data_IF_182990078267
#
_entry.id   IF_182990078267
#
_cell.length_a   1.000
_cell.length_b   1.000
_cell.length_c   1.000
_cell.angle_alpha   90.00
_cell.angle_beta   90.00
_cell.angle_gamma   90.00
#
_symmetry.space_group_name_H-M   'P 1'
#
loop_
_entity.id
_entity.type
_entity.pdbx_description
1 polymer ?
#
# COMPACT_ATOMS: atom_id res chain seq x y z
N UNK A 1 -13.23 24.97 21.15
CA UNK A 1 -13.05 23.78 21.30
C UNK A 1 -10.88 23.61 21.10
N UNK A 2 -10.36 23.91 21.87
CA UNK A 2 -9.08 23.41 21.43
C UNK A 2 -8.44 22.05 22.03
N UNK A 3 -8.71 21.16 20.79
CA UNK A 3 -8.05 19.85 20.81
C UNK A 3 -6.59 20.14 20.94
N UNK A 4 -6.20 20.12 22.29
CA UNK A 4 -4.92 19.98 22.70
C UNK A 4 -3.97 18.81 21.64
N UNK A 5 -2.65 19.37 21.28
CA UNK A 5 -1.99 18.43 20.66
C UNK A 5 -1.40 17.30 21.67
N UNK A 6 -2.34 16.01 21.28
CA UNK A 6 -1.89 15.17 21.99
C UNK A 6 -0.46 14.36 21.97
N UNK A 7 0.11 14.86 20.65
CA UNK A 7 1.71 13.96 20.22
C UNK A 7 2.77 14.50 21.02
N UNK A 8 3.47 13.80 21.70
CA UNK A 8 4.71 14.24 22.35
C UNK A 8 5.26 14.76 20.90
N UNK A 9 6.47 15.70 21.34
CA UNK A 9 7.30 16.55 20.06
C UNK A 9 8.10 15.20 19.27
N UNK A 10 8.88 14.44 20.09
CA UNK A 10 9.43 13.32 19.32
C UNK A 10 8.36 12.32 18.18
N UNK A 11 7.39 12.28 18.65
CA UNK A 11 6.28 11.41 17.81
C UNK A 11 5.43 12.04 16.59
N UNK A 12 6.14 13.70 16.72
CA UNK A 12 5.10 14.11 15.36
C UNK A 12 6.73 14.84 14.24
N UNK A 13 8.04 14.70 15.21
CA UNK A 13 9.18 14.30 14.45
C UNK A 13 9.37 12.84 13.38
N UNK A 14 8.77 12.03 14.28
CA UNK A 14 8.71 10.57 13.38
C UNK A 14 7.65 10.54 12.32
N UNK A 15 6.32 11.23 12.89
CA UNK A 15 5.58 11.44 11.87
C UNK A 15 5.60 11.88 10.46
N UNK A 16 6.51 13.44 10.43
CA UNK A 16 6.67 13.90 9.64
C UNK A 16 7.65 13.38 8.44
N UNK A 17 8.87 12.47 9.33
CA UNK A 17 9.88 12.16 8.66
C UNK A 17 9.08 11.04 7.89
N UNK A 18 8.20 10.07 8.09
CA UNK A 18 7.36 8.86 7.29
C UNK A 18 6.60 9.69 6.48
N UNK A 19 6.32 10.90 6.78
CA UNK A 19 5.04 11.51 5.87
C UNK A 19 6.08 11.81 4.57
N UNK A 20 7.27 12.48 4.82
CA UNK A 20 8.06 13.09 3.68
C UNK A 20 8.47 12.04 3.05
N UNK A 21 8.82 11.16 4.09
CA UNK A 21 9.67 9.75 3.03
C UNK A 21 8.59 8.62 2.22
N UNK A 22 7.35 9.14 2.29
CA UNK A 22 6.48 8.27 1.85
C UNK A 22 5.87 9.23 0.77
N UNK A 23 6.08 10.49 0.70
CA UNK A 23 5.94 11.12 -0.92
C UNK A 23 7.01 11.38 -1.83
N UNK A 24 7.92 11.43 -1.10
CA UNK A 24 9.39 11.09 -2.29
C UNK A 24 9.33 9.52 -2.57
N UNK A 25 8.75 8.51 -1.79
CA UNK A 25 8.99 7.32 -2.43
C UNK A 25 8.11 7.67 -3.87
N UNK A 26 6.67 7.99 -3.47
CA UNK A 26 5.31 8.04 -4.46
C UNK A 26 6.05 8.81 -5.71
N UNK A 27 6.92 10.04 -5.73
CA UNK A 27 7.07 10.48 -6.40
C UNK A 27 7.98 10.47 -7.40
N UNK A 28 9.42 9.80 -6.43
CA UNK A 28 10.69 9.92 -7.25
C UNK A 28 10.98 7.94 -7.67
N UNK A 29 9.67 6.94 -7.21
CA UNK A 29 10.07 5.57 -7.67
C UNK A 29 8.12 5.37 -8.45
N UNK A 30 7.68 6.34 -8.56
CA UNK A 30 6.61 6.22 -9.03
C UNK A 30 5.84 4.84 -8.60
N UNK A 31 5.53 4.80 -7.58
CA UNK A 31 5.04 4.04 -6.13
C UNK A 31 3.43 4.21 -6.39
N UNK A 32 2.64 3.46 -6.14
CA UNK A 32 1.25 3.27 -6.26
C UNK A 32 0.59 3.71 -5.01
N UNK A 33 -0.01 5.39 -5.51
CA UNK A 33 -0.76 5.85 -4.53
C UNK A 33 -1.88 6.46 -4.97
N UNK A 34 -2.92 6.23 -4.62
CA UNK A 34 -4.15 6.90 -4.60
C UNK A 34 -4.46 8.30 -4.63
N UNK A 35 -5.15 9.18 -5.76
CA UNK A 35 -5.05 10.66 -5.44
C UNK A 35 -5.52 11.34 -4.14
N UNK A 36 -6.71 10.82 -3.43
CA UNK A 36 -7.09 10.80 -2.17
C UNK A 36 -6.14 10.73 -1.23
N UNK A 37 -5.43 9.72 -1.00
CA UNK A 37 -4.77 9.25 -0.12
C UNK A 37 -3.04 10.13 -0.45
N UNK A 38 -2.30 10.36 -1.41
CA UNK A 38 -1.59 11.50 -1.83
C UNK A 38 -1.56 12.77 -1.43
N UNK A 39 -3.08 13.13 -1.60
CA UNK A 39 -3.62 14.34 -1.05
C UNK A 39 -3.86 14.65 -0.05
N UNK A 40 -4.43 14.04 1.08
CA UNK A 40 -4.29 13.26 2.54
C UNK A 40 -2.53 13.64 3.19
N UNK A 41 -1.73 12.88 2.54
CA UNK A 41 -0.38 13.36 3.10
C UNK A 41 -0.20 14.63 2.91
N UNK A 42 0.05 15.08 1.97
CA UNK A 42 0.37 16.52 1.60
C UNK A 42 0.11 17.62 2.60
N UNK A 43 -1.61 17.22 2.94
CA UNK A 43 -1.90 18.27 3.83
C UNK A 43 -1.50 17.92 5.27
N UNK A 44 -0.77 16.89 5.62
CA UNK A 44 -0.32 16.24 6.79
C UNK A 44 0.99 16.39 6.66
N UNK A 45 1.74 16.99 5.28
CA UNK A 45 2.86 17.42 5.43
C UNK A 45 3.16 19.39 5.57
N UNK A 46 2.15 19.30 5.65
CA UNK A 46 2.00 21.30 5.83
C UNK A 46 1.49 21.23 7.48
N UNK A 47 1.37 20.65 7.83
CA UNK A 47 1.18 20.12 9.55
C UNK A 47 2.44 19.96 9.83
N UNK A 48 3.28 19.08 9.93
CA UNK A 48 4.33 18.79 10.31
C UNK A 48 6.00 19.34 9.61
N UNK A 49 6.30 20.26 10.23
CA UNK A 49 7.77 20.95 10.18
C UNK A 49 8.43 19.70 10.19
N UNK A 50 9.52 19.35 9.02
CA UNK A 50 10.70 19.06 9.18
C UNK A 50 12.06 19.90 8.86
N UNK A 51 12.68 19.86 9.61
CA UNK A 51 13.90 20.57 9.27
C UNK A 51 14.74 19.88 8.33
N UNK A 52 15.42 21.46 7.80
CA UNK A 52 15.85 21.17 6.42
C UNK A 52 17.17 20.45 6.47
N UNK A 53 17.88 19.63 7.30
CA UNK A 53 18.99 18.87 7.07
C UNK A 53 18.30 17.45 7.26
N UNK A 54 16.97 17.29 8.03
CA UNK A 54 16.32 15.67 7.67
C UNK A 54 15.81 15.70 6.27
N UNK A 55 15.02 16.55 5.79
CA UNK A 55 14.97 16.96 4.50
C UNK A 55 16.05 16.58 3.95
N UNK A 56 16.78 17.36 3.22
CA UNK A 56 18.41 16.63 2.92
C UNK A 56 18.60 15.37 2.73
N UNK A 57 18.76 14.81 4.18
CA UNK A 57 19.45 13.67 4.41
C UNK A 57 18.11 12.54 3.91
N UNK A 58 16.99 12.51 3.87
CA UNK A 58 16.23 12.01 3.39
C UNK A 58 15.94 11.78 1.55
N UNK A 59 16.18 13.27 1.23
CA UNK A 59 16.21 13.19 -0.17
C UNK A 59 17.41 12.95 -1.10
N UNK A 60 18.66 12.58 -0.18
CA UNK A 60 20.19 11.61 -0.11
C UNK A 60 19.49 10.16 -0.69
N UNK A 61 18.97 9.83 0.72
CA UNK A 61 18.85 7.99 0.69
C UNK A 61 18.18 7.82 0.22
N UNK A 62 16.53 8.22 -0.41
CA UNK A 62 15.75 7.46 -1.64
C UNK A 62 16.12 7.26 -2.45
N UNK A 63 16.78 7.93 -3.44
CA UNK A 63 17.62 7.33 -4.68
C UNK A 63 18.30 5.97 -4.51
N UNK A 64 19.13 5.94 -3.65
CA UNK A 64 19.65 4.70 -3.37
C UNK A 64 18.79 3.48 -2.91
N UNK A 65 17.71 3.55 -2.06
CA UNK A 65 17.00 3.11 -1.85
C UNK A 65 16.11 2.42 -2.82
N UNK A 66 15.69 3.28 -4.11
CA UNK A 66 14.78 2.77 -4.88
C UNK A 66 15.35 1.95 -5.66
N UNK A 67 16.97 2.07 -6.19
CA UNK A 67 17.87 1.87 -7.31
C UNK A 67 17.94 0.20 -6.66
N UNK A 68 17.88 0.02 -4.95
CA UNK A 68 18.32 -1.27 -4.24
C UNK A 68 16.70 -2.12 -4.51
N UNK A 69 15.08 -1.48 -4.85
CA UNK A 69 14.50 -2.34 -5.32
C UNK A 69 14.21 -2.37 -6.32
N UNK A 70 14.97 -1.78 -7.46
CA UNK A 70 14.78 -1.86 -8.85
C UNK A 70 15.74 -3.44 -8.97
N UNK A 71 16.71 -3.54 -8.32
CA UNK A 71 17.90 -4.31 -8.62
C UNK A 71 16.86 -5.95 -7.78
N UNK A 72 15.98 -5.66 -6.58
CA UNK A 72 15.72 -6.99 -6.21
C UNK A 72 14.30 -7.31 -7.24
N UNK A 73 14.75 -8.72 -7.86
CA UNK A 73 13.65 -9.39 -8.67
C UNK A 73 12.98 -10.10 -8.16
N UNK A 74 11.92 -10.46 -8.25
CA UNK A 74 10.86 -11.46 -7.73
C UNK A 74 10.23 -12.73 -8.62
N UNK A 75 10.63 -11.91 -9.80
CA UNK A 75 10.21 -13.47 -10.70
C UNK A 75 10.10 -12.69 -12.09
N UNK A 76 10.78 -12.95 -13.30
CA UNK A 76 11.21 -13.25 -14.55
C UNK A 76 11.01 -11.71 -15.09
N UNK A 77 12.29 -10.61 -14.87
CA UNK A 77 12.90 -9.61 -15.07
C UNK A 77 11.28 -8.64 -14.49
N UNK A 78 10.54 -8.99 -13.23
CA UNK A 78 9.81 -7.87 -12.02
C UNK A 78 10.83 -7.81 -11.30
N UNK A 79 10.83 -6.88 -11.02
CA UNK A 79 11.64 -6.32 -9.81
C UNK A 79 10.45 -5.88 -8.24
N UNK A 80 10.76 -6.00 -7.52
CA UNK A 80 10.52 -5.25 -6.25
C UNK A 80 9.59 -3.78 -6.36
N UNK A 81 10.13 -3.41 -7.35
CA UNK A 81 9.64 -1.88 -7.46
C UNK A 81 8.55 -1.63 -8.61
N UNK A 82 8.99 -2.59 -9.42
CA UNK A 82 7.43 -2.72 -10.42
C UNK A 82 5.94 -3.07 -9.92
N UNK A 83 6.49 -4.48 -8.90
CA UNK A 83 5.17 -4.36 -7.94
C UNK A 83 4.59 -2.91 -6.94
N UNK A 84 5.41 -2.81 -6.63
CA UNK A 84 5.31 -1.04 -5.74
C UNK A 84 4.89 -0.31 -6.77
N UNK A 85 5.02 -0.17 -7.93
CA UNK A 85 4.54 1.05 -8.78
C UNK A 85 2.95 0.74 -9.61
N UNK A 86 2.92 -0.76 -9.09
CA UNK A 86 1.16 -1.37 -9.98
C UNK A 86 0.07 -1.08 -8.91
N UNK A 87 -0.60 -1.12 -9.40
CA UNK A 87 -2.15 -1.07 -8.87
C UNK A 87 -1.93 -2.42 -7.76
N UNK A 88 -2.99 -1.98 -6.73
CA UNK A 88 -2.90 -3.63 -5.48
C UNK A 88 -3.52 -4.76 -6.69
N UNK A 89 -4.45 -4.68 -7.77
CA UNK A 89 -5.06 -5.91 -8.54
C UNK A 89 -4.21 -6.15 -9.15
N UNK A 90 -3.18 -5.42 -9.94
CA UNK A 90 -2.26 -6.14 -11.07
C UNK A 90 -1.13 -6.68 -10.58
N UNK A 91 -0.58 -5.76 -9.30
CA UNK A 91 0.62 -6.37 -8.71
C UNK A 91 0.25 -7.23 -7.61
N UNK A 92 -0.57 -8.47 -7.56
CA UNK A 92 -1.21 -9.12 -6.68
C UNK A 92 -0.77 -10.28 -8.23
N UNK A 93 -0.89 -9.87 -8.72
CA UNK A 93 -0.44 -11.15 -10.12
C UNK A 93 1.07 -11.36 -10.30
N UNK A 94 1.52 -10.47 -10.02
CA UNK A 94 3.17 -10.22 -9.70
C UNK A 94 3.59 -11.27 -8.23
N UNK A 95 2.67 -10.71 -7.81
CA UNK A 95 3.45 -11.71 -6.21
C UNK A 95 2.91 -13.08 -6.02
N UNK A 96 1.74 -13.19 -6.62
CA UNK A 96 1.15 -14.95 -6.07
C UNK A 96 1.81 -15.75 -6.45
N UNK A 97 2.80 -15.91 -7.30
CA UNK A 97 3.42 -16.93 -7.87
C UNK A 97 4.89 -16.42 -7.92
N UNK A 98 5.43 -15.75 -6.90
CA UNK A 98 6.59 -15.23 -7.09
C UNK A 98 7.77 -15.42 -5.91
N UNK A 99 8.62 -15.30 -5.66
CA UNK A 99 9.84 -15.23 -4.41
C UNK A 99 9.69 -14.35 -3.52
N UNK A 100 8.86 -13.52 -3.30
CA UNK A 100 8.51 -12.04 -3.00
C UNK A 100 9.01 -12.11 -1.33
N UNK A 101 8.34 -13.27 -0.69
CA UNK A 101 8.70 -13.59 0.76
C UNK A 101 9.72 -13.77 1.05
N UNK A 102 10.70 -14.43 0.00
CA UNK A 102 12.18 -15.24 0.60
C UNK A 102 12.69 -13.91 0.41
N UNK A 103 12.88 -13.12 -0.72
CA UNK A 103 13.10 -11.44 -1.24
C UNK A 103 13.56 -11.04 0.25
N UNK A 104 12.32 -10.70 1.11
CA UNK A 104 11.66 -9.52 1.79
C UNK A 104 12.42 -10.63 3.25
N UNK A 105 12.50 -11.50 3.58
CA UNK A 105 12.82 -12.92 4.40
C UNK A 105 14.06 -12.89 4.82
N UNK A 106 15.11 -12.44 3.81
CA UNK A 106 16.58 -12.32 3.61
C UNK A 106 17.37 -11.15 4.61
N UNK A 107 18.29 -12.07 5.05
CA UNK A 107 19.01 -10.91 6.04
C UNK A 107 19.79 -10.01 5.26
N UNK A 108 19.54 -10.28 4.13
CA UNK A 108 20.20 -8.69 3.15
C UNK A 108 18.92 -7.51 3.46
N UNK A 109 17.76 -7.81 3.37
CA UNK A 109 16.79 -7.31 3.56
C UNK A 109 16.63 -6.50 4.37
N UNK A 110 16.90 -7.32 5.56
CA UNK A 110 16.72 -6.15 7.28
C UNK A 110 17.63 -5.46 7.35
N UNK A 111 18.74 -5.09 7.41
CA UNK A 111 19.93 -4.28 7.87
C UNK A 111 20.39 -2.98 6.50
N UNK A 112 19.48 -3.04 5.81
CA UNK A 112 19.41 -1.86 4.45
C UNK A 112 18.89 -1.55 4.31
N UNK A 113 16.80 -2.09 4.61
CA UNK A 113 15.96 -1.62 4.24
C UNK A 113 15.20 -1.81 5.31
N UNK A 114 15.14 -1.43 6.73
CA UNK A 114 14.13 -1.83 7.60
C UNK A 114 12.84 -0.90 7.86
N UNK A 115 12.82 0.63 7.65
CA UNK A 115 11.64 1.47 6.88
C UNK A 115 11.30 1.32 5.71
N UNK A 116 12.10 0.72 4.69
CA UNK A 116 11.32 0.79 3.39
C UNK A 116 10.47 -1.14 3.40
N UNK A 117 11.37 -1.83 3.97
CA UNK A 117 10.66 -2.95 4.22
C UNK A 117 9.32 -3.08 4.78
N UNK A 118 8.49 -2.32 5.54
CA UNK A 118 7.44 -1.83 6.41
C UNK A 118 6.47 -1.21 5.49
N UNK A 119 7.08 -0.26 4.73
CA UNK A 119 6.30 0.30 3.50
C UNK A 119 6.36 -0.78 2.47
N UNK A 120 6.55 -1.60 2.15
CA UNK A 120 6.74 -2.26 0.79
C UNK A 120 6.17 -3.56 1.60
N UNK A 121 6.14 -4.34 3.05
CA UNK A 121 5.12 -5.15 2.97
C UNK A 121 3.93 -4.70 3.18
N UNK A 122 3.82 -3.65 4.07
CA UNK A 122 2.59 -3.11 3.76
C UNK A 122 1.52 -2.95 2.58
N UNK A 123 2.48 -2.30 1.61
CA UNK A 123 1.98 -2.60 -0.15
C UNK A 123 1.48 -4.10 -0.39
N UNK A 124 2.40 -4.80 -0.23
CA UNK A 124 1.85 -6.46 -0.33
C UNK A 124 1.02 -6.96 0.10
N UNK A 125 1.00 -6.76 1.47
CA UNK A 125 -0.26 -6.93 2.59
C UNK A 125 -1.20 -6.24 1.82
N UNK A 126 -1.36 -5.04 1.30
CA UNK A 126 -2.41 -4.50 0.88
C UNK A 126 -3.14 -4.86 -0.21
N UNK A 127 -1.90 -5.78 -1.64
CA UNK A 127 -2.59 -6.46 -2.87
C UNK A 127 -3.42 -8.00 -2.02
N UNK A 128 -3.07 -8.59 -1.14
CA UNK A 128 -2.96 -10.15 -1.04
C UNK A 128 -4.78 -9.42 -0.44
N UNK A 129 -4.71 -8.65 0.55
CA UNK A 129 -6.39 -7.72 1.04
C UNK A 129 -7.45 -7.62 0.13
N UNK A 130 -6.68 -7.05 -0.90
CA UNK A 130 -7.80 -6.29 -1.61
C UNK A 130 -8.56 -7.56 -2.48
N UNK A 131 -7.32 -8.67 -2.81
CA UNK A 131 -7.46 -10.12 -3.58
C UNK A 131 -8.55 -10.95 -2.81
N UNK A 132 -8.40 -10.66 -1.77
CA UNK A 132 -9.14 -11.78 -0.83
C UNK A 132 -10.61 -11.12 -0.31
N UNK A 133 -10.80 -9.91 -0.38
CA UNK A 133 -12.06 -9.02 -0.32
C UNK A 133 -12.73 -8.73 -1.68
N UNK A 134 -12.06 -8.88 -3.08
CA UNK A 134 -12.76 -9.13 -4.45
C UNK A 134 -13.23 -10.78 -4.58
N UNK A 135 -12.53 -11.64 -3.81
CA UNK A 135 -12.92 -13.24 -4.17
C UNK A 135 -14.04 -13.62 -3.25
N UNK A 136 -14.04 -12.89 -1.98
CA UNK A 136 -14.99 -13.19 -1.07
C UNK A 136 -16.03 -12.44 -1.42
N UNK A 137 -15.71 -11.18 -1.88
CA UNK A 137 -16.78 -10.03 -2.41
C UNK A 137 -17.28 -10.73 -3.25
N UNK A 138 -17.12 -11.16 -4.42
CA UNK A 138 -17.62 -12.13 -5.54
C UNK A 138 -18.60 -13.08 -4.90
N UNK A 139 -18.46 -14.15 -4.04
CA UNK A 139 -18.89 -14.81 -4.07
C UNK A 139 -20.48 -14.30 -3.33
N UNK A 140 -20.48 -13.29 -2.36
CA UNK A 140 -21.18 -12.48 -1.68
C UNK A 140 -22.16 -12.08 -2.38
N UNK A 141 -21.74 -11.42 -3.52
CA UNK A 141 -23.19 -10.89 -4.57
C UNK A 141 -23.62 -11.80 -5.51
N UNK A 142 -22.79 -13.13 -5.39
CA UNK A 142 -23.02 -14.04 -6.09
C UNK A 142 -24.26 -14.90 -5.15
N UNK A 143 -24.28 -14.98 -4.15
CA UNK A 143 -24.94 -15.33 -3.17
C UNK A 143 -26.27 -14.54 -3.17
N UNK A 144 -25.89 -13.27 -3.05
CA UNK A 144 -26.98 -11.83 -2.70
C UNK A 144 -27.89 -11.92 -4.37
N UNK A 145 -27.68 -11.95 -4.78
CA UNK A 145 -28.23 -12.53 -6.69
C UNK A 145 -28.51 -13.80 -6.59
N UNK A 146 -28.62 -14.18 -5.89
CA UNK A 146 -29.24 -16.00 -5.98
C UNK A 146 -28.84 -16.43 -7.65
N UNK A 147 -27.24 -16.40 -8.07
CA UNK A 147 -27.74 -16.66 -9.28
C UNK A 147 -28.17 -15.52 -10.54
N UNK A 148 -28.84 -14.71 -10.46
CA UNK A 148 -29.81 -14.00 -11.52
C UNK A 148 -28.95 -13.23 -11.83
N UNK A 149 -27.90 -12.62 -11.41
CA UNK A 149 -26.90 -11.64 -12.20
C UNK A 149 -26.00 -12.70 -12.45
N UNK A 150 -25.15 -12.93 -14.24
CA UNK A 150 -23.98 -13.71 -14.41
C UNK A 150 -22.60 -13.68 -13.99
N UNK A 151 -22.11 -14.40 -13.84
CA UNK A 151 -20.47 -14.64 -13.24
C UNK A 151 -19.83 -13.03 -13.81
N UNK A 152 -19.64 -13.24 -14.56
CA UNK A 152 -19.10 -11.78 -15.38
C UNK A 152 -19.51 -10.75 -15.18
N UNK A 153 -20.83 -10.41 -14.54
CA UNK A 153 -21.65 -9.33 -14.22
C UNK A 153 -21.03 -8.60 -13.10
N UNK A 154 -21.33 -10.05 -12.26
CA UNK A 154 -20.77 -9.80 -10.58
C UNK A 154 -19.18 -9.40 -10.98
N UNK A 155 -18.73 -10.51 -11.66
CA UNK A 155 -16.67 -9.63 -11.89
C UNK A 155 -16.49 -8.33 -11.88
N UNK A 156 -17.39 -7.69 -12.93
CA UNK A 156 -17.36 -6.60 -13.37
C UNK A 156 -17.45 -5.45 -12.00
N UNK A 157 -19.34 -5.86 -11.76
CA UNK A 157 -19.46 -5.14 -10.41
C UNK A 157 -18.56 -4.46 -9.65
N UNK A 158 -17.52 -6.28 -9.03
CA UNK A 158 -16.46 -6.14 -7.82
C UNK A 158 -15.47 -5.03 -8.24
N UNK A 159 -14.82 -4.68 -9.54
CA UNK A 159 -13.92 -4.08 -10.12
C UNK A 159 -14.04 -2.85 -9.60
N UNK A 160 -15.36 -2.32 -9.78
CA UNK A 160 -15.40 -0.72 -8.98
C UNK A 160 -15.37 -0.32 -7.43
N UNK A 161 -16.49 -1.67 -7.04
CA UNK A 161 -16.15 -1.50 -5.55
C UNK A 161 -14.74 -1.08 -4.99
N UNK A 162 -14.32 0.06 -4.14
CA UNK A 162 -13.25 0.50 -3.87
C UNK A 162 -13.11 -0.69 -1.87
N UNK A 163 -11.90 -0.33 -1.54
CA UNK A 163 -11.81 -1.19 0.12
C UNK A 163 -13.02 -0.98 0.50
N UNK A 164 -13.49 0.13 0.85
CA UNK A 164 -14.76 0.46 2.00
C UNK A 164 -15.55 -0.23 1.59
N UNK A 165 -16.36 -0.12 0.26
CA UNK A 165 -17.15 -0.75 -0.50
C UNK A 165 -17.05 -2.40 0.33
N UNK A 166 -16.14 -3.09 -0.13
CA UNK A 166 -15.93 -4.26 -0.73
C UNK A 166 -16.13 -4.83 1.42
N UNK A 167 -15.34 -3.71 2.18
CA UNK A 167 -15.42 -4.18 3.61
C UNK A 167 -17.06 -4.09 4.10
N UNK A 168 -17.95 -3.01 3.81
CA UNK A 168 -19.22 -2.78 3.98
C UNK A 168 -19.72 -4.16 3.23
N UNK A 169 -19.70 -4.96 2.34
CA UNK A 169 -20.53 -5.93 2.05
C UNK A 169 -20.19 -6.84 2.92
N UNK A 170 -18.79 -7.35 3.28
CA UNK A 170 -18.13 -8.33 4.18
C UNK A 170 -18.88 -8.09 5.66
N UNK A 171 -19.19 -6.64 6.27
CA UNK A 171 -19.85 -7.02 7.17
C UNK A 171 -21.20 -7.04 7.57
N UNK A 172 -22.18 -6.66 5.88
CA UNK A 172 -23.53 -6.92 5.87
C UNK A 172 -23.79 -8.39 5.46
N UNK A 173 -22.75 -9.25 5.44
CA UNK A 173 -22.79 -10.59 5.47
C UNK A 173 -22.57 -10.83 6.46
N UNK A 174 -21.71 -10.37 7.30
CA UNK A 174 -21.61 -11.19 9.13
C UNK A 174 -22.78 -11.05 9.93
N UNK A 175 -22.87 -9.72 9.66
CA UNK A 175 -24.43 -9.62 10.86
C UNK A 175 -25.74 -9.90 10.06
N UNK A 176 -26.01 -10.81 9.17
CA UNK A 176 -26.67 -11.70 8.63
C UNK A 176 -27.33 -13.52 9.18
N UNK A 177 -25.79 -13.44 9.12
CA UNK A 177 -25.82 -14.82 9.81
C UNK A 177 -25.55 -14.92 11.74
#
# INVERSE_FOLDING_TARGET
>A
MSGGNQFKNHEKDFLARQVHKQLQYVEKAHMFMTTKKKHYLQQLQQFFMLDEEDICRINAEIPKKIEKLRKLQIKNDVSLLDVCASSPGKAYYFIKNSKVWTVLDSENSEKGFRDLNYTVRGYINKCFMKKFFMDFGLNYIMLLTYGRLPVLCCEKLIEYLDYEDLMNLCEAYANKN
#
